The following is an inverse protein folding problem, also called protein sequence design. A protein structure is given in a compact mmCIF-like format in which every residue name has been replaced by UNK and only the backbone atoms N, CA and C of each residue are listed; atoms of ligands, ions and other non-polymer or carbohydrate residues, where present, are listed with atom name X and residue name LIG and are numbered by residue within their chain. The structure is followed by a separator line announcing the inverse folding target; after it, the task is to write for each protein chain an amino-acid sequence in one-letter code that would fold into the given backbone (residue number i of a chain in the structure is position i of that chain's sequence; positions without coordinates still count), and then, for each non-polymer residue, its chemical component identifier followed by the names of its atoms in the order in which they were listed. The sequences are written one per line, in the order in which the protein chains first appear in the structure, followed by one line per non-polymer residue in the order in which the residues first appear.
data_IF_883336167448
#
_entry.id   IF_883336167448
#
_cell.length_a   1.000
_cell.length_b   1.000
_cell.length_c   1.000
_cell.angle_alpha   90.00
_cell.angle_beta   90.00
_cell.angle_gamma   90.00
#
_symmetry.space_group_name_H-M   'P 1'
#
loop_
_entity.id
_entity.type
_entity.pdbx_description
1 polymer ?
#
# COMPACT_ATOMS: atom_id res chain seq x y z
N UNK A 1 -3.51 46.15 82.93
CA UNK A 1 -3.25 45.05 84.17
C UNK A 1 -4.05 44.14 83.56
N UNK A 2 -3.69 42.84 83.41
CA UNK A 2 -4.31 41.57 83.23
C UNK A 2 -5.92 41.82 83.90
N UNK A 3 -6.75 40.62 82.95
CA UNK A 3 -6.94 39.49 82.35
C UNK A 3 -8.53 39.22 81.68
N UNK A 4 -8.62 38.92 80.52
CA UNK A 4 -9.37 38.05 80.03
C UNK A 4 -11.16 38.03 80.95
N UNK A 5 -12.26 37.22 80.12
CA UNK A 5 -12.24 37.18 78.71
C UNK A 5 -13.82 37.16 78.12
N UNK A 6 -14.21 36.57 76.76
CA UNK A 6 -15.63 36.62 76.48
C UNK A 6 -15.66 35.25 75.39
N UNK A 7 -16.92 35.03 75.88
CA UNK A 7 -17.70 34.24 75.13
C UNK A 7 -18.17 34.80 73.52
N UNK A 8 -18.51 33.86 72.78
CA UNK A 8 -19.13 33.85 71.83
C UNK A 8 -19.14 33.09 69.98
N UNK A 9 -20.57 32.86 70.34
CA UNK A 9 -20.82 32.02 68.91
C UNK A 9 -20.23 31.80 67.20
N UNK A 10 -20.40 30.77 66.93
CA UNK A 10 -20.32 30.81 65.70
C UNK A 10 -20.06 32.05 64.18
N UNK A 11 -19.71 31.22 63.29
CA UNK A 11 -19.84 31.37 61.28
C UNK A 11 -17.82 31.69 61.12
N UNK A 12 -17.91 30.99 60.11
CA UNK A 12 -17.45 31.03 58.55
C UNK A 12 -16.05 30.22 57.87
N UNK A 13 -16.39 29.72 57.11
CA UNK A 13 -15.51 29.67 55.90
C UNK A 13 -14.20 28.83 55.73
N UNK A 14 -14.60 27.71 55.36
CA UNK A 14 -13.36 27.30 54.11
C UNK A 14 -12.57 25.99 54.58
N UNK A 15 -12.87 25.03 53.75
CA UNK A 15 -11.56 24.36 52.81
C UNK A 15 -12.37 22.91 51.75
N UNK A 16 -12.26 23.75 50.60
CA UNK A 16 -12.38 22.86 49.23
C UNK A 16 -11.34 21.52 49.67
N UNK A 17 -11.53 20.33 49.98
CA UNK A 17 -10.53 19.26 49.44
C UNK A 17 -10.93 18.39 47.78
N UNK A 18 -10.20 18.57 47.11
CA UNK A 18 -10.28 18.12 46.05
C UNK A 18 -10.19 16.85 45.53
N UNK A 19 -10.63 15.61 45.68
CA UNK A 19 -10.10 14.30 45.56
C UNK A 19 -9.76 13.90 43.81
N UNK A 20 -8.09 14.25 43.65
CA UNK A 20 -8.17 13.38 42.57
C UNK A 20 -8.06 12.38 42.30
N UNK A 21 -9.14 11.45 41.84
CA UNK A 21 -9.06 10.04 41.40
C UNK A 21 -8.00 10.36 40.40
N UNK A 22 -6.60 9.19 40.61
CA UNK A 22 -5.57 9.14 39.52
C UNK A 22 -6.53 7.95 38.57
N UNK A 23 -7.29 8.14 37.65
CA UNK A 23 -7.36 6.87 36.83
C UNK A 23 -6.49 6.47 36.05
N UNK A 24 -5.78 5.62 35.97
CA UNK A 24 -4.77 5.02 34.75
C UNK A 24 -5.45 5.10 33.30
N UNK A 25 -4.92 5.80 32.92
CA UNK A 25 -5.30 6.13 31.19
C UNK A 25 -4.49 5.09 30.67
N UNK A 26 -5.17 3.84 30.22
CA UNK A 26 -4.76 2.94 29.42
C UNK A 26 -4.62 3.78 27.94
N UNK A 27 -2.99 4.27 27.85
CA UNK A 27 -3.26 4.69 26.62
C UNK A 27 -2.79 3.58 25.75
N UNK A 28 -3.88 3.13 25.11
CA UNK A 28 -3.77 1.89 23.98
C UNK A 28 -2.44 2.80 23.19
N UNK A 29 -1.28 2.41 23.48
CA UNK A 29 -0.08 2.90 23.07
C UNK A 29 0.02 1.93 21.32
N UNK A 30 -0.85 2.41 20.37
CA UNK A 30 -0.36 2.03 18.64
C UNK A 30 0.58 1.94 18.73
N UNK A 31 1.39 0.28 18.82
CA UNK A 31 2.34 0.31 18.12
C UNK A 31 2.99 0.89 16.88
N UNK A 32 3.68 1.94 17.11
CA UNK A 32 4.64 2.92 15.97
C UNK A 32 5.06 1.88 15.34
N UNK A 33 4.40 2.29 13.30
CA UNK A 33 5.30 1.60 12.72
C UNK A 33 6.20 1.40 12.72
N UNK A 34 7.11 0.20 12.87
CA UNK A 34 8.91 0.02 12.91
C UNK A 34 8.90 0.75 11.66
N UNK A 35 10.80 1.16 12.03
CA UNK A 35 11.28 1.48 10.96
C UNK A 35 11.31 2.89 10.50
N UNK A 36 12.30 3.20 9.63
CA UNK A 36 12.01 4.60 8.85
C UNK A 36 11.49 4.67 7.62
N UNK A 37 10.56 6.08 7.47
CA UNK A 37 10.00 5.91 6.51
C UNK A 37 10.84 6.32 5.05
N UNK A 38 10.57 5.49 4.15
CA UNK A 38 10.73 6.30 2.52
C UNK A 38 10.26 6.62 2.22
N UNK A 39 10.71 8.25 1.87
CA UNK A 39 10.01 8.97 1.84
C UNK A 39 10.82 9.34 -0.04
N UNK A 40 10.21 9.17 -0.91
CA UNK A 40 10.81 9.43 -2.29
C UNK A 40 10.32 8.70 -3.10
N UNK A 41 11.42 8.10 -4.57
CA UNK A 41 10.69 7.31 -5.76
C UNK A 41 11.55 5.81 -5.61
N UNK A 42 10.80 4.56 -5.44
CA UNK A 42 10.76 3.64 -5.93
C UNK A 42 10.96 3.57 -7.03
N UNK A 43 12.48 3.67 -7.53
CA UNK A 43 12.20 3.42 -9.57
C UNK A 43 12.65 1.86 -10.09
N UNK A 44 12.00 1.84 -10.49
CA UNK A 44 11.75 0.47 -11.21
C UNK A 44 12.23 -0.25 -12.20
N UNK A 45 13.44 -1.06 -11.78
CA UNK A 45 14.08 -1.87 -12.89
C UNK A 45 13.38 -2.35 -13.89
N UNK A 46 13.00 -2.60 -15.09
CA UNK A 46 12.63 -3.19 -16.09
C UNK A 46 12.46 -5.00 -15.94
N UNK A 47 11.34 -5.25 -15.68
CA UNK A 47 10.93 -6.78 -15.56
C UNK A 47 11.76 -7.36 -16.83
N UNK A 48 12.42 -8.17 -16.91
CA UNK A 48 13.01 -9.17 -18.45
C UNK A 48 12.74 -10.52 -17.56
N UNK A 49 12.48 -11.45 -18.52
CA UNK A 49 12.52 -12.57 -18.84
C UNK A 49 12.78 -13.65 -19.57
N UNK A 50 13.57 -14.74 -19.31
CA UNK A 50 14.15 -15.83 -20.11
C UNK A 50 13.86 -17.23 -19.83
N UNK A 51 15.08 -18.08 -20.53
CA UNK A 51 14.66 -19.67 -19.88
C UNK A 51 15.09 -19.91 -18.23
N UNK A 52 16.06 -18.69 -17.51
CA UNK A 52 16.34 -18.72 -16.87
C UNK A 52 15.29 -18.46 -15.20
N UNK A 53 14.91 -17.87 -15.43
CA UNK A 53 13.72 -16.91 -14.88
C UNK A 53 13.12 -15.56 -15.45
N UNK A 54 13.27 -14.94 -14.00
CA UNK A 54 12.02 -13.34 -14.22
C UNK A 54 13.35 -12.66 -13.47
N UNK A 55 13.41 -11.28 -14.00
CA UNK A 55 13.97 -10.43 -12.93
C UNK A 55 13.19 -9.16 -12.86
N UNK A 56 13.60 -8.09 -11.85
CA UNK A 56 12.98 -6.84 -12.56
C UNK A 56 11.69 -7.10 -11.98
N UNK A 57 10.68 -6.14 -12.31
CA UNK A 57 9.26 -5.60 -11.74
C UNK A 57 8.41 -6.76 -12.49
N UNK A 58 7.76 -6.93 -12.02
CA UNK A 58 6.70 -7.80 -12.80
C UNK A 58 4.82 -8.03 -11.74
N UNK A 59 4.31 -8.49 -12.78
CA UNK A 59 2.93 -8.69 -12.10
C UNK A 59 2.54 -10.19 -12.29
N UNK A 60 1.87 -11.04 -11.73
CA UNK A 60 0.96 -12.63 -12.15
C UNK A 60 -0.44 -12.30 -11.33
N UNK A 61 -1.31 -12.66 -12.24
CA UNK A 61 -2.52 -12.57 -11.60
C UNK A 61 -2.76 -14.20 -11.36
N UNK A 62 -3.15 -14.80 -10.10
CA UNK A 62 -3.55 -16.11 -9.17
C UNK A 62 -4.75 -16.18 -9.63
N UNK A 63 -5.72 -17.70 -9.96
CA UNK A 63 -6.79 -18.18 -9.92
C UNK A 63 -7.74 -18.15 -8.83
N UNK A 64 -8.81 -18.21 -8.51
CA UNK A 64 -9.93 -18.69 -7.50
C UNK A 64 -9.26 -19.91 -7.09
N UNK A 65 -8.69 -20.28 -5.58
CA UNK A 65 -8.10 -21.39 -5.16
C UNK A 65 -6.30 -21.76 -5.99
N UNK A 66 -5.69 -20.95 -6.24
CA UNK A 66 -4.28 -20.66 -6.67
C UNK A 66 -3.54 -20.47 -5.04
N UNK A 67 -2.41 -19.78 -5.29
CA UNK A 67 -1.79 -19.80 -4.04
C UNK A 67 -0.17 -19.22 -4.84
N UNK A 68 0.19 -17.99 -4.01
CA UNK A 68 2.14 -17.23 -4.47
C UNK A 68 2.48 -18.61 -4.58
N UNK A 69 2.85 -19.72 -3.38
CA UNK A 69 3.89 -20.68 -3.25
C UNK A 69 3.57 -22.02 -4.37
N UNK A 70 1.98 -22.39 -4.72
CA UNK A 70 1.81 -23.66 -5.29
C UNK A 70 1.41 -23.03 -6.69
N UNK A 71 0.85 -21.85 -6.82
CA UNK A 71 0.95 -21.67 -8.22
C UNK A 71 -0.90 -21.33 -8.56
N UNK A 72 -0.99 -21.85 -9.71
CA UNK A 72 -2.80 -21.77 -10.55
C UNK A 72 -2.68 -20.10 -10.29
N UNK A 73 -2.07 -19.77 -11.48
CA UNK A 73 -1.69 -17.99 -12.30
C UNK A 73 -2.64 -18.54 -13.62
N UNK A 74 -2.95 -17.35 -13.90
CA UNK A 74 -3.31 -17.20 -14.90
C UNK A 74 -2.54 -16.82 -16.28
N UNK A 75 -2.95 -17.69 -17.68
CA UNK A 75 -1.33 -17.09 -18.58
C UNK A 75 -2.13 -15.93 -19.24
N UNK A 76 -1.30 -14.98 -18.99
CA UNK A 76 -1.55 -14.00 -20.07
C UNK A 76 -1.24 -14.39 -21.78
N UNK A 77 -1.88 -14.33 -22.23
CA UNK A 77 -1.72 -14.65 -24.21
C UNK A 77 -0.99 -13.61 -24.45
N UNK A 78 -1.12 -12.00 -24.08
CA UNK A 78 -0.27 -11.50 -24.42
C UNK A 78 1.37 -11.07 -24.21
N UNK A 79 2.14 -12.05 -23.09
CA UNK A 79 2.86 -11.95 -22.57
C UNK A 79 3.69 -12.56 -23.22
N UNK A 80 4.93 -11.81 -22.99
CA UNK A 80 6.15 -12.06 -24.13
C UNK A 80 7.29 -13.26 -23.12
N UNK A 81 7.29 -13.54 -21.96
CA UNK A 81 7.99 -14.44 -21.70
C UNK A 81 7.66 -15.89 -21.83
N UNK A 82 8.65 -16.84 -21.67
CA UNK A 82 8.15 -18.56 -21.86
C UNK A 82 7.07 -18.96 -20.79
N UNK A 83 7.13 -18.60 -19.32
CA UNK A 83 6.19 -18.61 -18.69
C UNK A 83 5.34 -17.58 -18.93
N UNK A 84 4.09 -17.65 -19.65
CA UNK A 84 3.12 -16.68 -19.85
C UNK A 84 2.25 -16.19 -18.43
N UNK A 85 2.37 -16.85 -17.44
CA UNK A 85 1.68 -16.29 -16.43
C UNK A 85 2.57 -15.00 -15.83
N UNK A 86 3.79 -14.59 -16.23
CA UNK A 86 4.33 -13.34 -15.96
C UNK A 86 4.16 -12.39 -16.71
N UNK A 87 3.49 -11.38 -16.28
CA UNK A 87 3.51 -9.80 -16.89
C UNK A 87 4.38 -8.80 -16.55
N UNK A 88 5.79 -8.37 -17.40
CA UNK A 88 6.84 -7.55 -16.82
C UNK A 88 6.18 -6.44 -16.57
N UNK A 89 6.82 -5.76 -15.80
CA UNK A 89 6.57 -4.30 -15.64
C UNK A 89 7.46 -3.30 -16.20
N UNK A 90 7.39 -2.42 -16.92
CA UNK A 90 8.73 -1.03 -17.31
C UNK A 90 8.08 -0.03 -16.24
N UNK A 91 9.05 0.81 -16.50
CA UNK A 91 9.11 1.80 -15.20
C UNK A 91 8.46 2.99 -16.25
N UNK A 92 7.13 4.00 -15.34
CA UNK A 92 6.80 4.55 -16.56
C UNK A 92 7.35 6.08 -16.28
N UNK A 93 6.86 7.12 -16.46
CA UNK A 93 7.53 8.67 -16.55
C UNK A 93 7.75 9.02 -15.28
N UNK A 94 7.01 8.41 -14.00
CA UNK A 94 7.81 8.78 -12.96
C UNK A 94 8.79 7.84 -12.21
N UNK A 95 9.34 6.61 -13.00
CA UNK A 95 10.34 6.12 -12.79
C UNK A 95 10.00 4.70 -11.98
N UNK A 96 8.66 4.90 -11.53
CA UNK A 96 8.13 3.81 -10.48
C UNK A 96 7.41 4.61 -9.41
N UNK A 97 7.37 4.22 -8.12
CA UNK A 97 6.22 4.26 -7.36
C UNK A 97 6.96 5.80 -6.31
N UNK A 98 6.17 6.33 -6.09
CA UNK A 98 6.38 6.96 -5.71
C UNK A 98 5.14 7.85 -4.11
N UNK A 99 6.26 7.65 -2.82
CA UNK A 99 5.49 7.21 -2.06
C UNK A 99 5.23 8.82 -1.31
N UNK A 100 4.22 8.70 0.06
CA UNK A 100 3.57 10.42 0.68
C UNK A 100 2.76 10.94 -0.49
N UNK A 101 2.75 10.80 -2.09
CA UNK A 101 1.79 11.13 -2.83
C UNK A 101 0.86 10.39 -4.02
N UNK A 102 -0.08 10.98 -4.11
CA UNK A 102 -0.51 10.19 -5.22
C UNK A 102 0.03 10.21 -6.42
N UNK A 103 -0.12 9.39 -7.38
CA UNK A 103 0.31 8.99 -9.12
C UNK A 103 -1.29 9.05 -9.54
N UNK A 104 -2.32 9.58 -9.63
CA UNK A 104 -3.66 9.52 -10.19
C UNK A 104 -3.49 9.71 -11.57
N UNK A 105 -3.56 8.22 -12.52
CA UNK A 105 -3.97 8.12 -13.81
C UNK A 105 -4.28 10.05 -14.77
N UNK A 106 -4.21 9.84 -15.62
CA UNK A 106 -4.75 11.18 -16.30
C UNK A 106 -6.82 11.31 -16.65
N UNK A 107 -7.08 12.47 -16.47
CA UNK A 107 -8.20 12.81 -16.98
C UNK A 107 -8.56 12.61 -18.63
N UNK A 108 -9.03 12.02 -19.42
CA UNK A 108 -9.73 10.66 -18.84
C UNK A 108 -8.95 9.54 -18.94
N UNK A 109 -9.50 8.84 -17.88
CA UNK A 109 -8.28 7.54 -17.37
C UNK A 109 -7.85 6.36 -18.52
N UNK A 110 -9.18 6.20 -19.31
CA UNK A 110 -9.36 5.06 -20.03
C UNK A 110 -9.54 5.66 -21.71
N UNK A 111 -9.21 4.93 -22.66
CA UNK A 111 -9.20 4.66 -24.12
C UNK A 111 -11.08 4.42 -24.26
N UNK A 112 -11.52 5.05 -25.67
CA UNK A 112 -12.52 3.86 -26.02
C UNK A 112 -12.64 2.98 -26.21
N UNK A 113 -11.63 2.02 -26.43
CA UNK A 113 -11.01 0.50 -26.41
C UNK A 113 -11.39 -0.27 -25.23
N UNK A 114 -11.10 0.68 -23.77
CA UNK A 114 -10.79 0.56 -22.60
C UNK A 114 -9.42 0.34 -21.88
N UNK A 115 -8.84 0.84 -23.07
CA UNK A 115 -7.12 0.82 -22.88
C UNK A 115 -7.44 1.25 -21.61
N UNK A 116 -6.81 1.10 -20.50
CA UNK A 116 -6.50 1.81 -19.21
C UNK A 116 -4.40 3.21 -19.37
N UNK A 117 -5.33 4.62 -19.08
CA UNK A 117 -4.13 5.11 -19.59
C UNK A 117 -3.19 5.93 -18.68
N UNK A 118 -2.83 5.63 -17.09
CA UNK A 118 -2.38 5.50 -16.21
C UNK A 118 -0.69 5.44 -16.73
N UNK A 119 0.57 6.03 -16.69
CA UNK A 119 1.66 5.62 -17.19
C UNK A 119 2.95 6.37 -15.92
N UNK A 120 2.15 7.11 -14.91
CA UNK A 120 3.28 7.16 -13.90
C UNK A 120 4.16 6.17 -13.50
N UNK A 121 3.61 5.03 -12.82
CA UNK A 121 4.82 4.07 -11.99
C UNK A 121 4.64 3.17 -13.15
N UNK A 122 3.91 2.66 -13.78
CA UNK A 122 4.55 1.53 -14.90
C UNK A 122 3.71 2.08 -16.21
N UNK A 123 4.60 1.63 -16.95
CA UNK A 123 3.96 1.83 -18.67
C UNK A 123 2.84 0.74 -18.67
N UNK A 124 1.88 1.44 -19.54
CA UNK A 124 0.78 0.26 -19.64
C UNK A 124 0.71 -0.98 -20.07
N UNK A 125 0.96 -1.76 -19.35
CA UNK A 125 1.21 -3.52 -20.53
C UNK A 125 -0.03 -3.78 -20.86
N UNK A 126 0.03 -4.92 -21.97
CA UNK A 126 -1.08 -5.53 -22.77
C UNK A 126 -1.90 -6.68 -21.34
N UNK A 127 -2.59 -6.81 -21.37
CA UNK A 127 -3.01 -8.08 -20.56
C UNK A 127 -4.72 -8.56 -21.12
N UNK A 128 -4.58 -9.24 -21.52
CA UNK A 128 -5.66 -9.94 -22.57
C UNK A 128 -6.09 -9.46 -23.32
N UNK A 129 -5.61 -8.52 -24.34
CA UNK A 129 -5.53 -7.80 -25.83
C UNK A 129 -6.16 -6.57 -24.81
N UNK A 130 -6.08 -5.76 -23.65
CA UNK A 130 -6.17 -4.83 -22.91
C UNK A 130 -5.11 -4.23 -22.84
N UNK A 131 -4.85 -2.93 -22.82
CA UNK A 131 -3.93 -2.14 -21.72
C UNK A 131 -4.24 -1.88 -20.12
N UNK A 132 -3.51 -2.97 -19.30
CA UNK A 132 -3.64 -2.62 -17.85
C UNK A 132 -2.71 -1.46 -17.56
N UNK A 133 -2.88 -0.46 -16.90
CA UNK A 133 -2.24 0.13 -16.12
C UNK A 133 -2.16 0.47 -14.78
N UNK A 134 -1.29 0.84 -13.70
CA UNK A 134 -1.41 1.62 -12.49
C UNK A 134 -1.24 2.43 -12.36
N UNK A 135 -2.27 2.80 -10.77
CA UNK A 135 -1.72 4.36 -10.45
C UNK A 135 -2.04 4.19 -8.85
N UNK A 136 -2.12 4.75 -8.01
CA UNK A 136 -2.26 5.33 -6.79
C UNK A 136 -3.47 6.16 -6.56
N UNK A 137 -5.21 5.38 -6.26
CA UNK A 137 -6.10 6.76 -6.05
C UNK A 137 -6.07 7.03 -4.72
N UNK A 138 -6.50 8.02 -4.16
CA UNK A 138 -6.98 8.89 -3.09
C UNK A 138 -8.50 8.36 -2.65
N UNK A 139 -9.01 7.69 -3.42
CA UNK A 139 -10.51 7.39 -3.12
C UNK A 139 -10.33 5.75 -3.95
N UNK A 140 -10.98 4.85 -3.07
CA UNK A 140 -11.34 3.27 -3.72
C UNK A 140 -12.57 3.43 -4.31
N UNK A 141 -12.33 2.63 -5.96
CA UNK A 141 -12.89 2.61 -7.02
C UNK A 141 -14.19 1.55 -6.39
N UNK A 142 -13.76 0.66 -5.68
CA UNK A 142 -15.28 -0.19 -5.25
C UNK A 142 -15.94 0.52 -4.25
N UNK A 143 -15.48 0.67 -2.98
CA UNK A 143 -16.05 0.84 -1.60
C UNK A 143 -16.43 2.49 -1.35
N UNK A 144 -15.49 3.36 -2.48
CA UNK A 144 -15.46 4.53 -2.47
C UNK A 144 -15.05 5.49 -1.25
N UNK A 145 -14.28 4.83 -0.49
CA UNK A 145 -13.64 5.25 0.88
C UNK A 145 -12.50 6.12 0.60
N UNK A 146 -12.08 6.65 1.60
CA UNK A 146 -10.48 7.25 0.91
C UNK A 146 -9.37 6.81 1.84
N UNK A 147 -8.59 6.89 0.48
CA UNK A 147 -7.67 6.10 0.51
C UNK A 147 -6.27 6.52 1.64
N UNK A 148 -5.15 5.63 2.30
CA UNK A 148 -3.53 6.60 2.41
C UNK A 148 -3.39 6.76 1.60
N UNK A 149 -2.26 7.55 1.18
CA UNK A 149 -0.86 7.51 0.39
C UNK A 149 0.13 6.26 0.85
N UNK A 150 0.21 5.94 -0.32
CA UNK A 150 1.41 4.59 -0.16
C UNK A 150 2.80 5.01 0.53
N UNK A 151 3.08 4.50 1.35
CA UNK A 151 4.18 4.35 2.27
C UNK A 151 4.61 2.98 2.69
N UNK A 152 6.27 3.34 2.59
CA UNK A 152 6.97 1.84 2.49
C UNK A 152 8.23 2.27 4.27
N UNK A 153 8.48 1.79 4.94
CA UNK A 153 9.16 2.01 5.76
C UNK A 153 10.32 0.57 5.86
N UNK A 154 11.39 1.42 6.26
CA UNK A 154 12.80 0.37 6.65
C UNK A 154 13.15 0.46 7.83
N UNK A 155 12.87 -1.32 7.70
CA UNK A 155 13.47 -1.91 9.77
C UNK A 155 14.64 -2.45 9.33
N UNK A 156 15.99 -2.19 9.56
CA UNK A 156 17.24 -2.51 9.43
C UNK A 156 17.13 -3.52 8.19
N UNK A 157 17.10 -2.70 6.86
CA UNK A 157 17.30 -3.35 5.86
C UNK A 157 15.83 -4.30 5.20
N UNK A 158 15.12 -4.65 6.00
CA UNK A 158 13.72 -5.19 5.96
C UNK A 158 12.39 -4.05 5.68
N UNK A 159 11.91 -4.52 4.71
CA UNK A 159 10.87 -3.11 4.04
C UNK A 159 9.28 -3.81 4.39
N UNK A 160 8.73 -3.14 5.18
CA UNK A 160 6.87 -3.28 5.34
C UNK A 160 6.65 -1.39 4.83
N UNK A 161 4.91 -1.81 4.68
CA UNK A 161 4.47 -0.56 5.09
C UNK A 161 2.72 -0.96 4.13
N UNK A 162 2.28 -0.06 3.85
CA UNK A 162 0.93 0.09 3.03
C UNK A 162 1.12 0.56 1.93
N UNK A 163 0.28 -0.03 0.47
CA UNK A 163 0.31 0.22 -1.12
C UNK A 163 -1.35 0.05 -1.13
N UNK A 164 -2.52 0.45 0.09
CA UNK A 164 -3.72 0.51 0.03
C UNK A 164 -3.89 0.96 -0.92
N UNK A 165 -3.84 2.19 -1.58
CA UNK A 165 -3.99 3.14 -2.68
C UNK A 165 -3.05 2.36 -4.16
N UNK A 166 -2.67 1.47 -4.01
CA UNK A 166 -2.56 0.91 -5.05
C UNK A 166 -4.16 -0.18 -6.28
N UNK A 167 -4.33 0.68 -7.48
CA UNK A 167 -5.00 0.30 -8.45
C UNK A 167 -5.23 0.28 -9.67
N UNK A 168 -5.23 -1.08 -10.27
CA UNK A 168 -5.64 -1.74 -11.68
C UNK A 168 -6.37 -1.05 -12.56
N UNK A 169 -6.26 -0.22 -13.45
CA UNK A 169 -6.95 -0.28 -14.45
C UNK A 169 -7.00 -0.93 -15.86
N UNK A 170 -8.45 -1.51 -15.85
CA UNK A 170 -8.46 -2.52 -16.65
C UNK A 170 -9.69 -2.65 -17.96
N UNK A 171 -10.23 -2.49 -18.72
CA UNK A 171 -10.82 -2.82 -19.93
C UNK A 171 -12.00 -1.49 -19.35
N UNK A 172 -12.18 -0.50 -19.22
CA UNK A 172 -12.87 0.89 -18.42
C UNK A 172 -13.13 0.09 -17.12
N UNK A 173 -12.57 -0.72 -16.17
CA UNK A 173 -12.91 -0.92 -15.14
C UNK A 173 -11.43 -0.38 -14.09
N UNK A 174 -12.23 -0.59 -12.63
CA UNK A 174 -10.66 -0.22 -11.84
C UNK A 174 -10.70 -1.24 -10.82
N UNK A 175 -9.48 -1.99 -10.15
CA UNK A 175 -9.42 -3.20 -9.21
C UNK A 175 -8.49 -2.75 -8.25
N UNK A 176 -9.10 -2.53 -6.81
CA UNK A 176 -8.14 -2.32 -5.65
C UNK A 176 -7.14 -3.58 -5.54
N UNK A 177 -5.58 -3.30 -5.88
CA UNK A 177 -4.44 -4.41 -6.12
C UNK A 177 -3.78 -3.88 -4.92
N UNK A 178 -4.31 -3.32 -3.75
CA UNK A 178 -3.32 -2.48 -2.42
C UNK A 178 -3.51 -3.94 -1.54
N UNK A 179 -2.69 -3.30 -0.88
CA UNK A 179 -2.31 -4.27 1.10
C UNK A 179 -1.93 -3.26 1.84
N UNK A 180 -2.87 -3.10 3.18
CA UNK A 180 -3.90 -3.95 3.19
C UNK A 180 -5.20 -3.37 2.40
N UNK A 181 -6.67 -3.67 2.47
CA UNK A 181 -8.09 -3.62 1.73
C UNK A 181 -7.67 -2.16 2.60
N UNK A 182 -8.96 -1.32 2.04
CA UNK A 182 -9.61 -0.21 2.58
C UNK A 182 -9.73 -0.30 3.86
N UNK A 183 -10.50 -1.49 4.30
CA UNK A 183 -11.48 -1.66 5.39
C UNK A 183 -10.10 -2.31 6.68
N UNK A 184 -8.49 -2.36 5.96
CA UNK A 184 -7.64 -2.70 6.85
C UNK A 184 -7.29 -3.86 6.82
N UNK A 185 -8.27 -5.29 6.20
CA UNK A 185 -8.57 -6.64 6.28
C UNK A 185 -7.25 -6.97 5.29
N UNK A 186 -7.20 -8.54 5.19
CA UNK A 186 -5.95 -9.05 4.66
C UNK A 186 -6.74 -10.34 3.78
N UNK A 187 -8.03 -10.12 3.14
CA UNK A 187 -9.00 -10.85 2.85
C UNK A 187 -8.64 -11.96 1.62
N UNK A 188 -8.88 -13.08 1.21
CA UNK A 188 -8.28 -13.88 0.24
C UNK A 188 -6.89 -14.40 0.90
N UNK A 189 -6.26 -14.18 -0.61
CA UNK A 189 -5.04 -13.70 -0.60
C UNK A 189 -4.34 -12.12 -0.91
N UNK A 190 -4.92 -11.89 0.63
CA UNK A 190 -4.18 -9.80 0.70
C UNK A 190 -2.92 -10.60 1.39
N UNK A 191 -2.11 -10.02 1.00
CA UNK A 191 -0.73 -10.32 2.11
C UNK A 191 -0.25 -8.74 2.41
N UNK A 192 0.54 -8.80 3.74
CA UNK A 192 1.02 -7.55 4.22
C UNK A 192 2.23 -7.34 2.83
N UNK A 193 2.50 -6.20 2.92
CA UNK A 193 3.82 -5.26 1.66
C UNK A 193 5.32 -5.75 2.34
N UNK A 194 5.94 -6.71 1.72
CA UNK A 194 7.48 -7.34 2.90
C UNK A 194 8.37 -6.71 1.34
N UNK A 195 9.50 -6.79 2.04
CA UNK A 195 10.70 -6.93 1.09
C UNK A 195 11.76 -6.25 1.98
N UNK A 196 13.09 -6.39 1.01
CA UNK A 196 14.45 -6.23 1.44
C UNK A 196 14.86 -4.17 1.14
N UNK A 197 15.78 -4.28 1.28
CA UNK A 197 16.53 -2.73 1.18
C UNK A 197 17.95 -2.89 1.25
N UNK A 198 19.06 -2.55 0.61
CA UNK A 198 20.63 -2.56 0.38
C UNK A 198 20.42 -1.10 0.58
N UNK A 199 21.22 -0.53 1.86
CA UNK A 199 21.50 0.89 1.88
C UNK A 199 22.47 1.57 1.45
N UNK A 200 23.13 0.50 0.85
CA UNK A 200 24.77 1.35 0.28
C UNK A 200 24.45 1.26 -1.03
N UNK A 201 23.93 0.49 -2.07
CA UNK A 201 23.07 0.46 -3.04
C UNK A 201 21.95 1.23 -3.13
N UNK A 202 20.67 1.09 -2.16
CA UNK A 202 19.56 1.78 -2.68
C UNK A 202 18.73 -0.09 -3.23
N UNK A 203 19.57 -0.47 -3.65
CA UNK A 203 18.77 -1.99 -4.21
C UNK A 203 17.34 -2.18 -3.16
N UNK A 204 16.53 -2.20 -4.07
CA UNK A 204 15.18 -3.10 -3.08
C UNK A 204 14.37 -3.90 -3.63
N UNK A 205 13.64 -5.17 -2.76
CA UNK A 205 12.62 -6.05 -3.55
C UNK A 205 11.40 -5.58 -2.59
N UNK A 206 10.39 -5.30 -3.35
CA UNK A 206 9.18 -5.41 -2.81
C UNK A 206 8.26 -6.44 -3.32
N UNK A 207 7.41 -7.19 -2.17
CA UNK A 207 5.97 -7.73 -2.71
C UNK A 207 4.96 -7.79 -1.89
N UNK A 208 3.82 -7.87 -2.39
CA UNK A 208 2.55 -8.41 -1.94
C UNK A 208 1.42 -9.11 -3.01
N UNK A 209 0.52 -9.67 -2.18
CA UNK A 209 -0.93 -9.98 -3.16
C UNK A 209 -2.08 -9.73 -2.62
N UNK A 210 -2.70 -9.51 -3.42
CA UNK A 210 -3.81 -8.99 -2.91
C UNK A 210 -5.26 -8.81 -3.94
N UNK A 211 -6.09 -9.68 -3.10
CA UNK A 211 -7.61 -10.32 -3.81
C UNK A 211 -8.56 -8.84 -4.53
N UNK A 212 -9.01 -9.44 -5.59
CA UNK A 212 -9.99 -8.58 -6.63
C UNK A 212 -11.59 -9.04 -6.04
N UNK A 213 -11.96 -7.98 -5.47
CA UNK A 213 -13.28 -7.66 -4.80
C UNK A 213 -14.22 -7.45 -5.99
N UNK A 214 -14.95 -7.96 -6.51
CA UNK A 214 -16.13 -7.47 -7.40
C UNK A 214 -15.73 -7.48 -9.00
N UNK A 215 -16.12 -7.17 -9.98
CA UNK A 215 -16.13 -7.25 -11.54
C UNK A 215 -15.89 -8.95 -12.13
N UNK A 216 -15.33 -9.02 -13.20
CA UNK A 216 -15.02 -9.95 -14.04
C UNK A 216 -13.80 -11.02 -13.74
N UNK A 217 -12.86 -10.32 -12.85
CA UNK A 217 -11.72 -11.24 -12.08
C UNK A 217 -12.00 -11.09 -10.60
N UNK A 218 -13.59 -11.08 -9.79
CA UNK A 218 -13.68 -11.17 -8.71
C UNK A 218 -13.18 -12.65 -8.04
N UNK A 219 -12.66 -12.30 -6.72
CA UNK A 219 -11.72 -13.74 -5.96
C UNK A 219 -10.70 -13.96 -6.87
N UNK A 220 -10.17 -13.45 -7.64
CA UNK A 220 -8.59 -13.43 -8.57
C UNK A 220 -7.99 -12.59 -7.61
N UNK A 221 -6.09 -13.01 -7.23
CA UNK A 221 -5.60 -12.09 -7.04
C UNK A 221 -4.60 -11.92 -7.67
N UNK A 222 -3.71 -10.44 -7.79
CA UNK A 222 -2.57 -9.74 -7.86
C UNK A 222 -1.49 -10.18 -7.10
N UNK A 223 -0.69 -10.81 -7.39
CA UNK A 223 1.07 -11.13 -7.58
C UNK A 223 2.10 -10.21 -7.43
N UNK A 224 2.30 -8.96 -6.97
CA UNK A 224 3.17 -8.02 -7.22
C UNK A 224 4.74 -8.03 -6.75
N UNK A 225 5.25 -7.96 -7.85
CA UNK A 225 7.02 -7.84 -7.37
C UNK A 225 7.34 -6.65 -7.96
N UNK A 226 7.86 -5.69 -7.01
CA UNK A 226 8.62 -4.52 -7.40
C UNK A 226 10.03 -4.64 -7.26
N UNK A 227 11.02 -4.63 -7.87
CA UNK A 227 12.56 -4.70 -7.71
C UNK A 227 13.21 -3.24 -8.38
N UNK A 228 14.23 -2.60 -8.07
CA UNK A 228 15.34 -1.01 -8.82
C UNK A 228 16.04 -0.76 -7.66
N UNK A 229 15.51 1.05 -7.39
CA UNK A 229 16.07 1.44 -6.39
C UNK A 229 15.32 2.65 -5.86
N UNK A 230 15.61 2.66 -4.79
CA UNK A 230 15.45 3.60 -4.23
C UNK A 230 16.21 5.20 -4.03
N UNK A 231 15.46 6.70 -4.52
CA UNK A 231 15.68 7.54 -4.36
C UNK A 231 15.07 8.31 -3.37
N UNK A 232 15.55 9.46 -2.49
CA UNK A 232 15.05 10.30 -1.61
C UNK A 232 14.29 11.25 -2.18
N UNK A 233 13.46 12.00 -1.73
CA UNK A 233 13.30 13.19 -2.13
C UNK A 233 13.81 14.08 -1.94
N UNK A 234 13.97 15.11 -2.48
CA UNK A 234 15.35 16.23 -2.23
C UNK A 234 14.34 17.75 -1.31
#
# INVERSE_FOLDING_TARGET
MKLSGPSFRLVAAGALLSATLAGCGSSDDGEEASGEPLVGTFRLDAGHCDAKGVTGSYFRMIQPGGTVEKGGYFLNPDSKCPDQSYSVAVAGTDGGLVTGTFQPGPKAAFSPQGDALAGQITRPGTFTAIKFAISTQSVDPGTGEELPRPEIRNDDGVLSGQLTAWTAGWNNLYFNQGSPKPDGSEKGLTSPVEGTYDEDSGHFELSWSSTIEGGPFDRFSGYWHLEGTFVAAK
#
